data_IF_295334601750
#
_entry.id   IF_295334601750
#
_cell.length_a   1.000
_cell.length_b   1.000
_cell.length_c   1.000
_cell.angle_alpha   90.00
_cell.angle_beta   90.00
_cell.angle_gamma   90.00
#
_symmetry.space_group_name_H-M   'P 1'
#
loop_
_entity.id
_entity.type
_entity.pdbx_description
1 polymer ?
#
# COMPACT_ATOMS: atom_id res chain seq x y z
N UNK A 1 -5.06 10.34 -8.91
CA UNK A 1 -6.12 8.92 -8.99
C UNK A 1 -5.61 8.81 -7.92
N UNK A 2 -6.36 8.08 -7.20
CA UNK A 2 -6.64 7.35 -5.57
C UNK A 2 -7.02 5.90 -5.99
N UNK A 3 -6.04 5.11 -5.09
CA UNK A 3 -5.76 3.49 -5.44
C UNK A 3 -5.95 3.26 -3.70
N UNK A 4 -7.02 2.74 -3.29
CA UNK A 4 -7.28 2.03 -1.77
C UNK A 4 -7.31 0.90 -1.87
N UNK A 5 -6.45 0.52 -0.64
CA UNK A 5 -6.00 -1.37 -0.63
C UNK A 5 -6.80 -1.27 0.94
N UNK A 6 -7.80 -2.15 0.75
CA UNK A 6 -8.50 -2.75 2.15
C UNK A 6 -7.96 -3.85 2.55
N UNK A 7 -8.18 -3.30 4.09
CA UNK A 7 -7.13 -4.50 5.39
C UNK A 7 -6.14 -5.46 4.37
N UNK A 8 -4.92 -5.12 3.58
CA UNK A 8 -4.05 -5.62 2.41
C UNK A 8 -3.30 -6.44 3.73
N UNK A 9 -3.46 -7.77 3.27
CA UNK A 9 -2.66 -8.95 3.90
C UNK A 9 -1.31 -9.07 3.54
N UNK A 10 -0.65 -8.91 2.37
CA UNK A 10 0.70 -9.42 1.45
C UNK A 10 1.29 -8.04 1.38
N UNK A 11 2.67 -7.59 1.98
CA UNK A 11 3.45 -6.74 2.44
C UNK A 11 4.25 -6.62 1.21
N UNK A 12 4.46 -7.60 0.65
CA UNK A 12 5.10 -7.36 -0.86
C UNK A 12 4.13 -7.02 -2.48
N UNK A 13 2.74 -7.11 -2.04
CA UNK A 13 1.63 -6.30 -2.67
C UNK A 13 1.22 -5.00 -2.73
N UNK A 14 1.18 -4.95 -1.55
CA UNK A 14 1.56 -3.11 -1.15
C UNK A 14 2.69 -2.65 -1.63
N UNK A 15 3.83 -2.89 -1.16
CA UNK A 15 5.13 -2.60 -1.97
C UNK A 15 5.14 -2.45 -3.42
N UNK A 16 5.05 -3.33 -4.05
CA UNK A 16 4.88 -3.12 -5.68
C UNK A 16 3.76 -2.16 -5.83
N UNK A 17 3.05 -2.01 -5.82
CA UNK A 17 1.68 -0.99 -5.97
C UNK A 17 1.88 0.32 -5.34
N UNK A 18 2.36 0.12 -4.26
CA UNK A 18 3.41 1.75 -3.75
C UNK A 18 4.12 2.76 -4.64
N UNK A 19 5.02 1.56 -5.28
CA UNK A 19 5.92 1.61 -6.27
C UNK A 19 5.17 2.31 -7.32
N UNK A 20 3.94 1.33 -8.15
CA UNK A 20 3.08 2.22 -8.71
C UNK A 20 2.69 3.30 -8.78
N UNK A 21 2.26 3.30 -7.88
CA UNK A 21 1.43 5.14 -7.27
C UNK A 21 2.75 5.77 -6.87
N UNK A 22 3.76 5.85 -6.89
CA UNK A 22 4.75 6.92 -7.35
C UNK A 22 5.57 6.64 -8.35
N UNK A 23 5.43 5.87 -9.27
CA UNK A 23 6.03 6.23 -10.66
C UNK A 23 4.69 7.17 -11.53
N UNK A 24 3.42 6.77 -11.18
CA UNK A 24 2.13 7.37 -11.67
C UNK A 24 1.34 8.58 -11.13
N UNK A 25 2.31 8.99 -10.23
CA UNK A 25 1.62 10.31 -9.32
C UNK A 25 0.55 10.16 -8.70
N UNK A 26 0.15 8.67 -8.22
CA UNK A 26 -1.83 8.55 -7.69
C UNK A 26 -1.34 8.46 -5.92
N UNK A 27 -2.18 8.65 -5.79
CA UNK A 27 -2.57 8.41 -4.21
C UNK A 27 -2.57 7.08 -3.71
N UNK A 28 -2.15 6.44 -2.81
CA UNK A 28 -2.30 5.30 -2.11
C UNK A 28 -3.14 5.46 -0.49
N UNK A 29 -3.97 4.78 -0.43
CA UNK A 29 -4.81 4.49 0.51
C UNK A 29 -4.52 3.23 1.49
N UNK A 30 -4.36 2.99 2.38
CA UNK A 30 -4.30 1.84 2.75
C UNK A 30 -5.49 1.67 4.32
N UNK A 31 -6.43 1.28 4.32
CA UNK A 31 -7.01 1.24 5.00
C UNK A 31 -7.01 -0.01 5.95
N UNK A 32 -7.07 -0.23 7.34
CA UNK A 32 -6.52 -0.65 8.24
C UNK A 32 -7.66 -1.96 8.52
N UNK A 33 -7.39 -3.44 9.28
CA UNK A 33 -6.40 -3.48 9.89
C UNK A 33 -5.06 -4.15 9.03
N UNK A 34 -3.78 -3.85 9.05
CA UNK A 34 -2.62 -4.58 8.03
C UNK A 34 -2.89 -5.64 8.69
N UNK A 35 -2.15 -6.36 7.83
CA UNK A 35 -1.99 -7.84 7.75
C UNK A 35 -0.51 -7.99 8.17
N UNK A 36 0.46 -6.62 8.23
CA UNK A 36 1.40 -6.73 8.37
C UNK A 36 2.09 -5.28 9.18
N UNK A 37 3.28 -5.26 9.19
CA UNK A 37 4.32 -4.42 10.07
C UNK A 37 4.61 -3.01 8.52
N UNK A 38 4.08 -1.84 8.98
CA UNK A 38 4.81 -1.06 7.88
C UNK A 38 5.79 -0.21 8.76
N UNK A 39 6.32 -0.01 9.90
CA UNK A 39 7.52 0.42 10.93
C UNK A 39 8.68 -0.59 10.23
N UNK A 40 9.72 0.65 9.67
CA UNK A 40 10.81 0.40 9.76
C UNK A 40 11.71 -0.30 11.11
N UNK A 41 12.64 -1.16 10.40
CA UNK A 41 13.40 -1.95 11.71
C UNK A 41 14.36 -1.71 11.71
#
# INVERSE_FOLDING_TARGET
MNIVLVEPEIPQNTGNIARTCAATGSALHLVKPLGFSIEDK
#
